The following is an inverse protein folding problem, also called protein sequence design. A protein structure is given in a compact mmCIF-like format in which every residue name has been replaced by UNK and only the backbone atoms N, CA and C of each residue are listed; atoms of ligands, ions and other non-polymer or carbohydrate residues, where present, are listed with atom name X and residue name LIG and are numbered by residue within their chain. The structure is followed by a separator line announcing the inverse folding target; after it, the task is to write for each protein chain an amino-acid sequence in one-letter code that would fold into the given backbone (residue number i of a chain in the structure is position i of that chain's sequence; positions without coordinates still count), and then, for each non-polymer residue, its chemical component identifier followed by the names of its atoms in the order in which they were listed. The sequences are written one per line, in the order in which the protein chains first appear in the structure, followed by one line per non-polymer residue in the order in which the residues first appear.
data_IF_265633815822
#
_entry.id   IF_265633815822
#
_cell.length_a   1.000
_cell.length_b   1.000
_cell.length_c   1.000
_cell.angle_alpha   90.00
_cell.angle_beta   90.00
_cell.angle_gamma   90.00
#
_symmetry.space_group_name_H-M   'P 1'
#
loop_
_entity.id
_entity.type
_entity.pdbx_description
1 polymer ?
#
# COMPACT_ATOMS: atom_id res chain seq x y z
N UNK A 1 -26.32 32.61 -1.97
CA UNK A 1 -25.85 33.40 -3.54
C UNK A 1 -26.00 32.24 -4.60
N UNK A 2 -25.93 31.43 -4.55
CA UNK A 2 -26.15 30.22 -6.00
C UNK A 2 -27.37 30.18 -6.30
N UNK A 3 -28.24 29.40 -4.91
CA UNK A 3 -29.50 29.33 -5.24
C UNK A 3 -30.63 30.61 -5.47
N UNK A 4 -29.73 31.60 -5.16
CA UNK A 4 -31.07 33.22 -5.29
C UNK A 4 -30.49 33.66 -6.85
N UNK A 5 -29.55 32.83 -7.21
CA UNK A 5 -28.93 33.68 -8.65
C UNK A 5 -29.80 32.34 -9.45
N UNK A 6 -29.55 31.20 -9.18
CA UNK A 6 -30.53 30.21 -9.79
C UNK A 6 -32.35 30.04 -10.09
N UNK A 7 -32.50 30.96 -9.14
CA UNK A 7 -34.19 30.86 -8.93
C UNK A 7 -34.93 29.60 -8.53
N UNK A 8 -33.47 29.03 -7.83
CA UNK A 8 -34.28 28.01 -6.40
C UNK A 8 -33.72 27.90 -5.04
N UNK A 9 -34.61 27.06 -4.39
CA UNK A 9 -34.39 27.03 -2.87
C UNK A 9 -33.09 26.19 -2.49
N UNK A 10 -32.48 26.75 -1.41
CA UNK A 10 -30.97 26.49 -0.95
C UNK A 10 -30.90 24.86 -1.03
N UNK A 11 -31.86 24.09 -0.82
CA UNK A 11 -31.97 22.79 -0.99
C UNK A 11 -31.57 21.86 -2.26
N UNK A 12 -32.61 22.79 -3.14
CA UNK A 12 -32.33 22.30 -4.55
C UNK A 12 -31.12 22.94 -5.10
N UNK A 13 -30.64 23.47 -4.51
CA UNK A 13 -29.54 24.22 -5.19
C UNK A 13 -28.42 23.33 -4.47
N UNK A 14 -27.71 22.75 -3.50
CA UNK A 14 -27.27 21.71 -2.67
C UNK A 14 -27.09 20.57 -3.08
N UNK A 15 -28.39 20.18 -3.46
CA UNK A 15 -28.75 18.82 -4.18
C UNK A 15 -28.17 19.17 -5.46
N UNK A 16 -28.48 19.85 -6.39
CA UNK A 16 -27.93 19.74 -8.00
C UNK A 16 -26.42 19.53 -7.70
N UNK A 17 -25.66 20.72 -6.72
CA UNK A 17 -24.33 20.13 -6.68
C UNK A 17 -23.97 19.15 -6.32
N UNK A 18 -24.49 18.48 -5.81
CA UNK A 18 -23.74 17.25 -4.68
C UNK A 18 -24.09 15.93 -5.23
N UNK A 19 -25.62 15.86 -5.73
CA UNK A 19 -26.26 14.55 -6.15
C UNK A 19 -27.22 15.13 -7.63
N UNK A 20 -26.28 15.71 -9.08
CA UNK A 20 -26.65 16.51 -10.40
C UNK A 20 -27.95 15.06 -10.87
N UNK A 21 -27.91 13.98 -10.55
CA UNK A 21 -28.78 13.12 -11.24
C UNK A 21 -30.21 12.82 -10.52
N UNK A 22 -30.09 13.63 -9.40
CA UNK A 22 -31.83 13.87 -8.84
C UNK A 22 -32.41 14.86 -8.71
N UNK A 23 -31.59 15.89 -9.73
CA UNK A 23 -32.52 17.10 -10.08
C UNK A 23 -32.50 17.40 -11.77
N UNK A 24 -33.91 17.79 -11.86
CA UNK A 24 -33.58 17.66 -13.36
C UNK A 24 -32.79 18.77 -14.32
N UNK A 25 -32.30 18.42 -15.89
CA UNK A 25 -31.29 19.39 -16.68
C UNK A 25 -31.81 20.08 -16.50
N UNK A 26 -32.63 21.18 -16.49
CA UNK A 26 -32.53 22.10 -16.85
C UNK A 26 -32.13 23.16 -15.49
N UNK A 27 -32.59 22.72 -13.92
CA UNK A 27 -32.48 23.14 -12.85
C UNK A 27 -30.77 22.83 -13.09
N UNK A 28 -30.03 21.99 -12.85
CA UNK A 28 -28.91 21.41 -13.16
C UNK A 28 -27.55 22.72 -13.71
N UNK A 29 -28.30 22.93 -14.84
CA UNK A 29 -27.45 23.76 -15.40
C UNK A 29 -27.55 24.84 -15.24
N UNK A 30 -28.85 25.33 -14.74
CA UNK A 30 -28.56 27.09 -13.77
C UNK A 30 -28.17 26.86 -12.98
N UNK A 31 -28.07 26.11 -11.87
CA UNK A 31 -27.23 26.04 -10.73
C UNK A 31 -25.89 26.40 -10.83
N UNK A 32 -25.15 25.30 -11.89
CA UNK A 32 -24.11 25.04 -12.92
C UNK A 32 -23.17 26.43 -12.93
N UNK A 33 -24.10 26.99 -13.84
CA UNK A 33 -24.44 28.50 -14.51
C UNK A 33 -23.76 29.71 -13.61
N UNK A 34 -24.61 29.63 -11.85
CA UNK A 34 -25.13 30.29 -11.37
C UNK A 34 -23.93 30.22 -10.29
N UNK A 35 -23.49 28.68 -9.85
CA UNK A 35 -22.15 28.80 -9.08
C UNK A 35 -21.12 28.96 -9.71
N UNK A 36 -20.64 29.20 -10.96
CA UNK A 36 -19.64 29.47 -11.93
C UNK A 36 -19.79 31.15 -12.01
N UNK A 37 -20.44 31.51 -12.12
CA UNK A 37 -20.75 33.11 -12.02
C UNK A 37 -20.59 33.92 -11.15
N UNK A 38 -20.61 33.09 -10.20
CA UNK A 38 -20.48 34.30 -8.43
C UNK A 38 -19.06 33.19 -8.16
N UNK A 39 -18.24 32.44 -8.78
CA UNK A 39 -16.83 31.60 -8.67
C UNK A 39 -17.72 30.66 -6.81
N UNK A 40 -18.51 30.34 -7.07
CA UNK A 40 -18.83 29.60 -5.85
C UNK A 40 -18.01 27.71 -6.09
N UNK A 41 -17.15 27.77 -4.96
CA UNK A 41 -17.13 26.11 -5.27
C UNK A 41 -17.05 25.25 -4.23
N UNK A 42 -17.46 24.11 -3.88
CA UNK A 42 -18.41 23.52 -3.10
C UNK A 42 -17.16 23.36 -1.91
N UNK A 43 -17.65 23.81 -0.90
CA UNK A 43 -16.66 23.73 0.70
C UNK A 43 -16.21 21.95 0.59
N UNK A 44 -15.67 21.79 0.10
CA UNK A 44 -15.51 20.14 0.67
C UNK A 44 -15.20 19.86 2.13
N UNK A 45 -14.82 20.30 3.15
CA UNK A 45 -14.48 20.47 4.29
C UNK A 45 -16.10 20.31 5.12
N UNK A 46 -16.72 21.99 4.77
CA UNK A 46 -18.03 21.55 4.89
C UNK A 46 -19.31 20.31 4.64
N UNK A 47 -19.25 20.15 3.49
CA UNK A 47 -19.73 18.70 2.98
C UNK A 47 -19.11 17.55 4.02
N UNK A 48 -17.81 17.30 4.27
CA UNK A 48 -17.26 16.10 4.77
C UNK A 48 -17.54 15.97 6.10
N UNK A 49 -17.97 17.26 6.78
CA UNK A 49 -18.45 17.46 8.66
C UNK A 49 -19.70 16.99 8.30
N UNK A 50 -20.78 17.10 6.79
CA UNK A 50 -21.95 17.16 7.27
C UNK A 50 -22.40 15.11 7.06
N UNK A 51 -21.52 14.56 6.37
CA UNK A 51 -22.06 13.33 5.81
C UNK A 51 -20.72 12.22 6.40
N UNK A 52 -19.72 12.57 7.54
CA UNK A 52 -18.79 12.24 7.77
C UNK A 52 -17.84 11.23 7.16
N UNK A 53 -17.46 12.12 5.73
CA UNK A 53 -16.79 11.06 5.01
C UNK A 53 -15.81 12.19 3.91
N UNK A 54 -14.44 11.77 3.62
CA UNK A 54 -13.46 12.66 3.38
C UNK A 54 -13.56 12.51 1.86
N UNK A 55 -13.73 11.12 1.41
CA UNK A 55 -13.45 10.57 0.00
C UNK A 55 -12.13 10.17 0.18
N UNK A 56 -11.12 10.40 0.78
CA UNK A 56 -9.80 10.37 1.49
C UNK A 56 -9.08 8.93 2.11
N UNK A 57 -8.60 8.27 1.22
CA UNK A 57 -7.76 6.81 1.67
C UNK A 57 -6.23 7.24 1.99
N UNK A 58 -5.67 6.62 3.07
CA UNK A 58 -4.60 7.31 3.52
C UNK A 58 -4.00 5.60 3.09
N UNK A 59 -2.35 5.77 2.14
CA UNK A 59 -1.34 4.70 1.85
C UNK A 59 -0.06 5.29 1.99
N UNK A 60 0.28 4.23 3.46
CA UNK A 60 1.27 4.28 4.32
C UNK A 60 2.46 2.87 3.68
N UNK A 61 3.27 3.23 2.98
CA UNK A 61 4.65 2.77 2.06
C UNK A 61 6.11 2.56 3.28
N UNK A 62 6.69 1.77 2.92
CA UNK A 62 8.06 1.76 3.85
C UNK A 62 8.88 3.02 3.33
N UNK A 63 9.01 3.11 2.32
CA UNK A 63 9.73 4.37 1.53
C UNK A 63 9.52 4.03 -0.09
N UNK A 64 10.37 5.25 -0.48
CA UNK A 64 10.05 5.89 -1.66
C UNK A 64 11.21 5.18 -2.94
N UNK A 65 12.75 4.81 -2.38
CA UNK A 65 13.61 4.55 -3.13
C UNK A 65 13.64 3.10 -3.44
N UNK A 66 12.78 2.14 -3.30
CA UNK A 66 12.33 0.97 -4.08
C UNK A 66 11.41 0.79 -5.07
N UNK A 67 11.57 0.89 -6.20
CA UNK A 67 10.74 0.93 -7.18
C UNK A 67 9.64 0.09 -7.08
N UNK A 68 9.44 -1.17 -6.36
CA UNK A 68 7.97 -2.29 -6.30
C UNK A 68 6.92 -1.03 -5.60
N UNK A 69 7.43 -0.14 -4.31
CA UNK A 69 6.56 0.60 -3.87
C UNK A 69 5.79 1.67 -5.15
N UNK A 70 6.46 2.86 -5.52
CA UNK A 70 5.96 3.36 -6.62
C UNK A 70 4.91 2.90 -7.44
N UNK A 71 5.24 1.66 -7.89
CA UNK A 71 4.46 1.01 -8.97
C UNK A 71 3.08 0.14 -8.50
N UNK A 72 3.18 0.08 -7.13
CA UNK A 72 1.70 -0.27 -6.54
C UNK A 72 1.16 0.71 -5.81
N UNK A 73 1.84 1.97 -5.65
CA UNK A 73 0.83 3.16 -4.94
C UNK A 73 0.39 3.60 -6.66
N UNK A 74 0.84 3.92 -7.45
CA UNK A 74 0.23 4.11 -8.73
C UNK A 74 -1.11 3.10 -9.03
N UNK A 75 -0.81 1.81 -8.92
CA UNK A 75 -2.29 0.85 -9.08
C UNK A 75 -3.20 1.01 -8.35
N UNK A 76 -2.83 1.46 -6.81
CA UNK A 76 -4.03 1.88 -6.22
C UNK A 76 -4.62 3.27 -6.18
N UNK A 77 -3.97 4.02 -6.44
CA UNK A 77 -4.30 5.58 -6.88
C UNK A 77 -5.12 5.72 -8.19
N UNK A 78 -4.57 4.85 -8.85
CA UNK A 78 -5.90 4.58 -10.39
C UNK A 78 -7.02 4.35 -9.95
N UNK A 79 -6.77 3.00 -9.01
CA UNK A 79 -8.44 2.70 -8.72
C UNK A 79 -8.93 3.06 -7.53
N UNK A 80 -8.48 3.48 -6.55
CA UNK A 80 -8.94 4.64 -6.00
C UNK A 80 -9.82 5.96 -6.56
N UNK A 81 -8.80 6.54 -7.61
CA UNK A 81 -9.89 7.61 -8.38
C UNK A 81 -10.79 6.71 -8.83
N UNK A 82 -10.52 6.21 -9.73
CA UNK A 82 -12.05 5.36 -10.29
C UNK A 82 -13.19 5.42 -9.56
N UNK A 83 -12.70 5.18 -8.27
CA UNK A 83 -13.76 4.75 -7.42
C UNK A 83 -14.21 6.22 -6.46
N UNK A 84 -13.80 7.27 -7.15
CA UNK A 84 -14.17 8.19 -6.24
C UNK A 84 -13.36 9.07 -5.12
N UNK A 85 -12.26 8.69 -4.59
CA UNK A 85 -11.65 8.29 -4.21
C UNK A 85 -9.90 9.22 -4.09
N UNK A 86 -9.53 10.30 -3.44
CA UNK A 86 -8.17 10.53 -3.14
C UNK A 86 -7.29 10.04 -2.53
N UNK A 87 -5.86 10.04 -2.97
CA UNK A 87 -5.09 9.21 -2.15
C UNK A 87 -4.10 9.79 -1.37
N UNK A 88 -3.74 9.94 -0.09
CA UNK A 88 -2.90 10.88 0.07
C UNK A 88 -1.61 9.71 0.85
N UNK A 89 -0.15 10.14 0.06
CA UNK A 89 0.91 8.29 0.54
C UNK A 89 1.70 9.35 1.44
N UNK A 90 1.78 8.49 2.06
CA UNK A 90 2.96 8.57 3.41
C UNK A 90 3.80 7.22 3.26
N UNK A 91 5.38 7.85 3.47
CA UNK A 91 6.21 7.10 4.00
C UNK A 91 6.98 7.33 5.05
N UNK A 92 6.90 5.65 5.83
CA UNK A 92 6.85 5.78 7.16
C UNK A 92 8.53 5.96 7.25
N UNK A 93 9.30 5.78 6.30
CA UNK A 93 10.52 5.02 6.63
C UNK A 93 10.98 4.25 7.88
N UNK A 94 10.29 3.09 7.91
CA UNK A 94 10.27 2.22 9.01
C UNK A 94 10.90 3.37 10.68
N UNK A 95 10.42 4.64 10.64
CA UNK A 95 10.14 5.49 11.81
C UNK A 95 9.59 5.89 12.60
N UNK A 96 9.44 5.63 13.76
CA UNK A 96 8.17 6.26 14.14
C UNK A 96 7.54 7.03 14.58
N UNK A 97 8.21 8.12 14.48
CA UNK A 97 7.95 10.08 14.39
C UNK A 97 7.39 9.44 12.90
N UNK A 98 7.44 9.05 11.80
CA UNK A 98 6.49 8.94 10.74
C UNK A 98 5.17 8.74 10.83
N UNK A 99 4.93 7.25 11.85
CA UNK A 99 3.84 6.98 12.36
C UNK A 99 3.23 7.06 12.88
N UNK A 100 3.88 8.29 14.41
CA UNK A 100 2.86 9.17 14.99
C UNK A 100 2.14 10.06 14.42
N UNK A 101 2.55 10.70 13.29
CA UNK A 101 2.33 11.66 12.65
C UNK A 101 1.01 11.28 11.21
N UNK A 102 1.24 10.21 11.01
CA UNK A 102 0.20 9.51 10.22
C UNK A 102 -1.03 9.33 11.34
N UNK A 103 -0.87 8.47 12.60
CA UNK A 103 -1.80 8.15 13.24
C UNK A 103 -2.17 9.70 13.90
N UNK A 104 -2.19 10.85 13.85
CA UNK A 104 -2.95 12.15 13.80
C UNK A 104 -3.61 12.44 12.87
N UNK A 105 -3.27 12.02 11.93
CA UNK A 105 -4.12 11.81 10.49
C UNK A 105 -5.32 11.07 10.60
N UNK A 106 -5.30 10.19 11.41
CA UNK A 106 -6.28 9.08 11.36
C UNK A 106 -7.66 9.49 12.56
N UNK A 107 -6.78 10.26 14.03
CA UNK A 107 -7.14 10.71 14.84
C UNK A 107 -8.23 11.12 14.39
N UNK A 108 -7.61 12.78 13.27
CA UNK A 108 -8.64 13.46 13.28
C UNK A 108 -9.38 13.80 11.98
N UNK A 109 -9.67 12.38 11.89
CA UNK A 109 -10.79 12.05 11.15
C UNK A 109 -10.82 12.69 9.34
N UNK A 110 -9.50 12.45 9.06
CA UNK A 110 -8.92 12.90 7.24
C UNK A 110 -9.26 12.26 6.59
N UNK A 111 -9.70 10.78 7.02
CA UNK A 111 -9.07 9.84 5.58
C UNK A 111 -10.49 8.68 6.12
N UNK A 112 -10.77 7.92 5.12
CA UNK A 112 -11.92 6.96 5.63
C UNK A 112 -11.19 5.86 5.55
N UNK A 113 -10.27 5.48 5.32
CA UNK A 113 -10.02 4.25 4.91
C UNK A 113 -8.04 4.23 5.27
N UNK A 114 -7.76 2.98 4.92
CA UNK A 114 -6.18 3.19 5.26
C UNK A 114 -5.42 1.88 4.36
N UNK A 115 -4.53 2.00 3.66
CA UNK A 115 -4.31 0.91 3.29
C UNK A 115 -2.68 0.86 3.24
N UNK A 116 -1.91 -0.43 4.19
CA UNK A 116 -0.81 -0.52 4.43
C UNK A 116 0.07 -1.55 4.39
N UNK A 117 1.34 -0.90 3.74
CA UNK A 117 2.53 -1.69 3.56
C UNK A 117 3.54 -1.76 4.12
N UNK A 118 3.48 -1.00 5.22
CA UNK A 118 5.10 -1.53 5.97
C UNK A 118 4.60 -2.34 7.03
N UNK A 119 4.89 -3.95 7.13
CA UNK A 119 4.85 -4.69 7.93
C UNK A 119 5.61 -5.08 9.14
N UNK A 120 6.16 -3.76 9.42
CA UNK A 120 6.90 -3.76 10.76
C UNK A 120 6.38 -3.15 11.61
N UNK A 121 5.30 -2.05 11.30
CA UNK A 121 4.20 -0.85 11.80
C UNK A 121 3.26 -2.01 12.73
N UNK A 122 3.00 -1.83 14.20
CA UNK A 122 2.00 -2.67 14.26
C UNK A 122 0.84 -1.58 13.96
N UNK A 123 -0.65 -2.30 13.47
CA UNK A 123 -1.07 -1.64 12.84
C UNK A 123 -2.39 -0.82 14.04
N UNK A 124 -2.41 -1.53 15.30
CA UNK A 124 -2.75 -1.91 16.24
C UNK A 124 -2.44 0.12 16.63
N UNK A 125 -1.36 0.63 16.53
CA UNK A 125 -1.23 1.96 16.76
C UNK A 125 -1.77 2.71 15.98
N UNK A 126 -2.28 2.61 14.20
CA UNK A 126 -2.93 3.69 13.59
C UNK A 126 -4.55 2.83 13.97
N UNK A 127 -4.77 1.99 14.51
CA UNK A 127 -6.18 1.81 15.00
C UNK A 127 -6.74 2.40 16.01
N UNK A 128 -5.67 2.47 17.22
CA UNK A 128 -6.20 2.61 18.25
C UNK A 128 -6.84 3.85 18.45
N UNK A 129 -7.07 4.84 18.05
CA UNK A 129 -8.28 5.94 18.12
C UNK A 129 -9.66 5.89 17.42
N UNK A 130 -9.27 5.15 16.12
CA UNK A 130 -10.51 4.47 15.24
C UNK A 130 -10.54 3.43 14.82
N UNK A 131 -10.99 2.42 16.30
CA UNK A 131 -11.15 0.91 15.58
C UNK A 131 -12.21 0.37 14.62
N UNK A 132 -12.98 1.37 14.21
CA UNK A 132 -14.03 1.54 13.10
C UNK A 132 -13.51 1.86 11.59
N UNK A 133 -12.37 2.19 11.99
CA UNK A 133 -11.46 2.65 10.53
C UNK A 133 -11.13 1.34 9.79
N UNK A 134 -12.26 1.20 8.53
CA UNK A 134 -11.35 0.42 7.33
C UNK A 134 -9.83 0.26 7.63
N UNK A 135 -9.16 -0.38 7.00
CA UNK A 135 -7.86 -1.11 6.99
C UNK A 135 -7.36 -2.25 6.21
N UNK A 136 -6.76 -2.31 4.99
CA UNK A 136 -6.43 -3.02 4.51
C UNK A 136 -4.52 -3.57 4.45
N UNK A 137 -3.98 -4.59 4.94
CA UNK A 137 -3.00 -4.86 4.50
C UNK A 137 -2.12 -5.47 3.40
N UNK A 138 -1.13 -4.61 3.23
CA UNK A 138 -0.88 -5.92 1.90
C UNK A 138 0.89 -6.35 2.25
N UNK A 139 1.11 -7.73 1.69
CA UNK A 139 2.47 -8.52 1.54
C UNK A 139 2.36 -8.57 3.20
N UNK A 140 3.19 -8.33 4.23
CA UNK A 140 3.31 -8.38 5.40
C UNK A 140 2.19 -8.90 6.32
N UNK A 141 2.17 -10.19 6.93
CA UNK A 141 0.96 -10.17 8.52
C UNK A 141 1.28 -9.69 9.24
N UNK A 142 0.79 -8.82 9.55
CA UNK A 142 0.47 -8.61 11.35
C UNK A 142 0.09 -9.53 12.12
N UNK A 143 0.63 -10.62 12.79
CA UNK A 143 0.08 -11.72 13.41
C UNK A 143 -1.02 -11.30 14.21
N UNK A 144 -1.07 -10.35 15.17
CA UNK A 144 -2.19 -9.61 16.19
C UNK A 144 -2.91 -9.22 15.87
N UNK A 145 -3.52 -8.48 14.76
CA UNK A 145 -4.80 -7.83 14.33
C UNK A 145 -5.26 -8.71 13.25
N UNK A 146 -6.24 -8.83 13.35
CA UNK A 146 -7.51 -9.30 12.06
C UNK A 146 -7.86 -8.36 10.99
N UNK A 147 -7.13 -7.94 10.59
CA UNK A 147 -7.26 -7.01 9.36
C UNK A 147 -7.34 -7.56 8.05
N UNK A 148 -7.99 -7.68 6.92
CA UNK A 148 -7.80 -8.00 5.95
C UNK A 148 -6.88 -7.87 5.17
N UNK A 149 -5.92 -8.81 4.61
CA UNK A 149 -4.35 -8.52 4.03
C UNK A 149 -4.52 -9.18 2.50
N UNK A 150 -3.46 -8.82 1.64
CA UNK A 150 -3.47 -8.57 0.36
C UNK A 150 -2.21 -9.51 0.49
N UNK A 151 -1.87 -10.68 -0.16
CA UNK A 151 -0.47 -10.60 0.16
C UNK A 151 0.29 -12.21 -0.90
N UNK A 152 1.67 -11.99 -1.05
CA UNK A 152 1.68 -13.42 -2.05
C UNK A 152 2.07 -14.20 -1.08
N UNK A 153 1.99 -15.50 -1.77
CA UNK A 153 2.59 -16.77 -1.47
C UNK A 153 4.05 -17.02 -1.32
N UNK A 154 4.60 -16.56 -0.37
CA UNK A 154 5.92 -15.99 0.02
C UNK A 154 7.22 -17.31 -0.86
N UNK A 155 6.28 -18.65 0.34
CA UNK A 155 6.75 -20.11 0.21
C UNK A 155 6.95 -20.17 -1.53
N UNK A 156 5.72 -20.48 -2.01
CA UNK A 156 5.29 -20.53 -3.48
C UNK A 156 6.31 -20.52 -4.43
N UNK A 157 6.64 -18.56 -4.30
CA UNK A 157 7.34 -17.79 -4.97
C UNK A 157 8.79 -18.82 -4.84
N UNK A 158 9.33 -18.87 -3.77
CA UNK A 158 10.89 -19.57 -3.35
C UNK A 158 10.79 -20.84 -4.25
N UNK A 159 9.77 -21.69 -4.46
CA UNK A 159 9.57 -22.96 -4.49
C UNK A 159 9.55 -23.13 -6.11
N UNK A 160 8.68 -22.42 -6.68
CA UNK A 160 8.89 -21.91 -8.10
C UNK A 160 10.15 -21.57 -8.71
N UNK A 161 10.87 -20.62 -8.17
CA UNK A 161 12.26 -20.44 -8.60
C UNK A 161 13.26 -21.49 -8.64
N UNK A 162 13.39 -21.72 -7.27
CA UNK A 162 14.53 -23.00 -6.91
C UNK A 162 13.97 -24.16 -7.83
N UNK A 163 12.29 -24.69 -8.03
CA UNK A 163 12.26 -25.78 -9.11
C UNK A 163 12.51 -25.56 -10.50
N UNK A 164 12.66 -24.14 -10.96
CA UNK A 164 12.67 -23.99 -12.45
C UNK A 164 14.56 -23.91 -12.50
N UNK A 165 15.37 -23.48 -11.55
CA UNK A 165 16.83 -23.66 -11.30
C UNK A 165 17.46 -24.74 -11.22
N UNK A 166 16.76 -25.77 -10.57
CA UNK A 166 17.20 -27.26 -10.53
C UNK A 166 16.38 -28.21 -11.97
N UNK A 167 15.67 -27.67 -12.53
CA UNK A 167 15.20 -27.93 -13.69
C UNK A 167 15.97 -27.70 -14.61
N UNK A 168 16.70 -26.84 -14.76
CA UNK A 168 18.01 -26.35 -15.76
C UNK A 168 19.09 -26.73 -15.43
N UNK A 169 19.27 -28.27 -14.42
CA UNK A 169 20.90 -28.91 -13.79
C UNK A 169 21.36 -27.84 -12.94
N UNK A 170 20.73 -26.61 -12.62
CA UNK A 170 21.25 -26.01 -11.33
C UNK A 170 21.46 -26.76 -10.15
N UNK A 171 22.57 -27.40 -9.54
CA UNK A 171 22.71 -27.86 -8.27
C UNK A 171 22.74 -27.27 -7.15
N UNK A 172 23.85 -26.21 -7.40
CA UNK A 172 24.99 -24.89 -6.10
C UNK A 172 24.16 -23.54 -6.19
N UNK A 173 22.98 -23.44 -5.72
CA UNK A 173 21.78 -22.23 -5.74
C UNK A 173 22.23 -21.42 -4.59
N UNK A 174 22.25 -19.99 -4.99
CA UNK A 174 22.43 -18.85 -3.72
C UNK A 174 21.06 -18.62 -3.41
N UNK A 175 21.19 -18.12 -2.35
CA UNK A 175 19.25 -16.95 -1.71
C UNK A 175 20.09 -16.06 -1.16
N UNK A 176 19.89 -14.79 -2.04
CA UNK A 176 20.40 -13.21 -1.29
C UNK A 176 18.72 -13.12 -0.83
N UNK A 177 19.14 -13.00 0.64
CA UNK A 177 17.66 -12.76 1.05
C UNK A 177 17.25 -11.53 1.86
N UNK A 178 15.85 -10.98 1.83
CA UNK A 178 15.84 -9.55 2.32
C UNK A 178 15.97 -9.51 3.96
N UNK A 179 15.58 -8.59 4.69
CA UNK A 179 15.99 -8.06 6.30
C UNK A 179 15.19 -9.50 7.25
N UNK A 180 16.26 -10.10 7.80
CA UNK A 180 15.34 -11.26 8.71
C UNK A 180 14.25 -10.49 9.30
N UNK A 181 13.85 -9.26 9.67
CA UNK A 181 12.92 -8.52 10.33
C UNK A 181 11.45 -8.43 9.79
N UNK A 182 11.86 -8.78 8.22
CA UNK A 182 10.30 -8.85 7.54
C UNK A 182 9.33 -10.06 7.57
N UNK A 183 8.51 -10.35 7.74
CA UNK A 183 7.83 -11.86 7.29
C UNK A 183 8.54 -12.44 6.37
N UNK A 184 7.87 -11.96 5.10
CA UNK A 184 8.16 -12.05 3.41
C UNK A 184 9.52 -12.67 3.34
N UNK A 185 10.53 -12.20 4.13
CA UNK A 185 12.07 -12.68 3.47
C UNK A 185 12.02 -14.00 4.58
N UNK A 186 11.49 -14.05 5.59
CA UNK A 186 11.35 -15.06 6.60
C UNK A 186 10.93 -16.44 5.90
N UNK A 187 9.48 -15.92 5.10
CA UNK A 187 8.78 -17.16 4.48
C UNK A 187 9.31 -17.67 3.64
N UNK A 188 10.30 -16.48 2.26
CA UNK A 188 10.76 -16.94 1.06
C UNK A 188 12.04 -17.78 1.85
N UNK A 189 13.42 -17.03 2.75
CA UNK A 189 13.97 -18.36 2.88
C UNK A 189 13.44 -19.46 3.29
N UNK A 190 12.22 -20.20 3.86
CA UNK A 190 11.56 -20.93 4.39
C UNK A 190 11.62 -21.86 3.52
N UNK A 191 10.60 -21.06 1.86
CA UNK A 191 10.33 -22.15 1.02
C UNK A 191 11.33 -22.63 0.13
N UNK A 192 12.53 -21.59 0.06
CA UNK A 192 13.93 -21.74 -0.64
C UNK A 192 14.45 -23.49 -0.08
N UNK A 193 14.37 -23.39 1.53
CA UNK A 193 15.53 -24.67 2.18
C UNK A 193 14.74 -25.72 1.87
N UNK A 194 12.99 -25.39 2.26
CA UNK A 194 11.85 -26.60 1.68
C UNK A 194 12.08 -26.88 0.82
N UNK A 195 12.61 -25.90 -0.36
CA UNK A 195 12.24 -26.41 -2.26
C UNK A 195 13.53 -27.07 -2.75
N UNK A 196 14.62 -26.65 -2.45
CA UNK A 196 15.54 -26.83 -2.16
C UNK A 196 16.01 -28.90 -1.63
N UNK A 197 15.24 -29.12 -0.51
CA UNK A 197 15.02 -30.11 0.11
C UNK A 197 14.40 -31.07 -0.60
N UNK A 198 13.35 -30.30 -1.34
CA UNK A 198 12.46 -31.31 -2.27
C UNK A 198 13.22 -32.05 -3.77
N UNK A 199 13.92 -30.99 -4.05
CA UNK A 199 14.86 -31.03 -5.55
C UNK A 199 16.20 -31.94 -5.34
N UNK A 200 15.95 -32.34 -3.96
CA UNK A 200 17.32 -33.34 -3.66
C UNK A 200 18.90 -32.56 -3.29
N UNK A 201 18.57 -31.11 -3.45
CA UNK A 201 19.67 -29.99 -3.28
C UNK A 201 19.92 -30.29 -1.69
N UNK A 202 21.70 -29.64 -1.25
CA UNK A 202 21.91 -29.08 -0.11
C UNK A 202 21.68 -27.71 -0.02
N UNK A 203 21.38 -27.44 1.39
CA UNK A 203 20.97 -25.98 1.50
C UNK A 203 22.51 -25.91 2.43
N UNK A 204 23.54 -24.95 1.92
CA UNK A 204 24.42 -24.83 2.13
C UNK A 204 24.57 -23.37 2.63
N UNK A 205 25.17 -22.96 3.78
CA UNK A 205 24.50 -21.40 4.66
C UNK A 205 25.95 -20.39 3.87
N UNK A 206 26.65 -21.06 3.48
CA UNK A 206 28.07 -20.12 2.34
C UNK A 206 27.50 -19.58 1.33
N UNK A 207 26.11 -20.29 0.89
CA UNK A 207 25.53 -19.57 -0.04
C UNK A 207 23.76 -18.62 0.13
N UNK A 208 23.69 -18.24 1.15
CA UNK A 208 22.90 -17.71 2.05
C UNK A 208 23.50 -16.44 2.24
N UNK A 209 23.11 -15.02 1.56
CA UNK A 209 23.41 -13.61 1.85
C UNK A 209 22.30 -12.83 2.43
N UNK A 210 22.81 -12.24 3.52
CA UNK A 210 21.59 -11.08 3.84
C UNK A 210 22.08 -9.40 2.50
N UNK A 211 20.74 -9.50 1.79
CA UNK A 211 20.87 -8.50 1.05
C UNK A 211 19.87 -7.13 1.46
N UNK A 212 19.34 -7.12 2.85
CA UNK A 212 18.81 -6.15 3.53
C UNK A 212 17.68 -5.84 2.90
N UNK A 213 16.92 -6.33 1.82
CA UNK A 213 16.18 -5.79 0.84
C UNK A 213 16.35 -4.20 0.08
N UNK A 214 17.55 -3.96 0.24
CA UNK A 214 17.91 -2.82 -1.09
C UNK A 214 19.09 -2.74 -1.31
N UNK A 215 19.50 -2.22 -2.92
CA UNK A 215 19.98 -2.74 -4.16
C UNK A 215 21.17 -2.57 -3.34
N UNK A 216 21.79 -2.25 -2.43
CA UNK A 216 23.47 -1.71 -2.26
C UNK A 216 23.57 -2.72 -1.22
N UNK A 217 22.85 -3.50 -0.73
CA UNK A 217 22.81 -4.57 0.34
C UNK A 217 23.21 -5.95 -0.68
N UNK A 218 22.60 -6.25 -1.83
CA UNK A 218 21.97 -7.10 -2.52
C UNK A 218 23.18 -7.16 -3.63
N UNK A 219 24.06 -5.95 -4.09
CA UNK A 219 25.46 -6.24 -4.77
C UNK A 219 26.05 -6.24 -4.05
N UNK A 220 26.70 -6.29 -2.70
CA UNK A 220 27.47 -6.79 -1.74
C UNK A 220 27.20 -8.15 -1.51
N UNK A 221 26.07 -8.72 -1.14
CA UNK A 221 25.79 -10.10 -1.03
C UNK A 221 26.78 -11.35 -2.34
N UNK A 222 26.24 -10.22 -3.07
CA UNK A 222 26.25 -11.05 -4.51
C UNK A 222 27.83 -11.35 -4.92
N UNK A 223 28.48 -10.11 -4.54
CA UNK A 223 30.06 -9.80 -4.89
C UNK A 223 30.67 -10.75 -4.03
N UNK A 224 30.55 -11.47 -2.61
CA UNK A 224 30.46 -12.11 -1.48
C UNK A 224 30.06 -13.76 -1.92
N UNK A 225 29.05 -13.89 -2.95
CA UNK A 225 29.20 -14.73 -2.66
C UNK A 225 29.88 -15.36 -4.57
N UNK A 226 30.06 -13.91 -5.43
CA UNK A 226 31.20 -14.86 -6.63
C UNK A 226 32.57 -14.93 -6.33
N UNK A 227 33.17 -14.20 -4.75
CA UNK A 227 34.46 -14.66 -4.52
C UNK A 227 34.21 -16.02 -3.47
N UNK A 228 33.27 -16.90 -3.62
CA UNK A 228 33.50 -18.13 -3.01
C UNK A 228 34.30 -18.90 -3.75
N UNK A 229 35.28 -19.83 -3.13
CA UNK A 229 36.32 -20.74 -3.72
C UNK A 229 35.62 -21.86 -4.56
N UNK A 230 34.58 -21.75 -4.53
CA UNK A 230 32.99 -22.16 -5.20
C UNK A 230 31.85 -21.82 -5.31
N UNK A 231 32.07 -20.60 -6.12
CA UNK A 231 30.36 -19.94 -6.62
C UNK A 231 29.41 -20.29 -6.73
N UNK A 232 28.21 -20.19 -6.07
CA UNK A 232 27.35 -20.66 -7.03
C UNK A 232 26.99 -20.57 -8.60
N UNK A 233 26.45 -21.57 -9.05
CA UNK A 233 26.02 -21.26 -10.53
C UNK A 233 24.58 -20.95 -11.05
N UNK A 234 23.27 -19.98 -9.77
CA UNK A 234 22.46 -19.38 -9.59
C UNK A 234 22.03 -19.03 -8.82
#
# INVERSE_FOLDING_TARGET
DVAKLAGVSVATASRALSNPDLVADGTRRAVRDAAASCGYKINLVARSLRIQRTDTLLLLAPCIDNPFYPALVRSIEDTALAMGYAVIVGFTNKSEKYREAYADLLSAGRVDGMVVMDGGSGVDRFTGPRPDLPVVQLFDRIYEAPVPTVRVDDELVADVAVRQLASMGHRRIAHITGSPDQPSARERRKGFAAAMARNGLPVEEPLIRNGHGHREGAAEAMKQLLELSQPPTA
#
